data_IF_506011548727
#
_entry.id   IF_506011548727
#
_cell.length_a   1.000
_cell.length_b   1.000
_cell.length_c   1.000
_cell.angle_alpha   90.00
_cell.angle_beta   90.00
_cell.angle_gamma   90.00
#
_symmetry.space_group_name_H-M   'P 1'
#
loop_
_entity.id
_entity.type
_entity.pdbx_description
1 polymer ?
#
# COMPACT_ATOMS: atom_id res chain seq x y z
N UNK A 1 6.84 24.69 2.40
CA UNK A 1 7.39 23.66 2.67
C UNK A 1 8.51 23.83 4.01
N UNK A 2 8.91 23.24 4.89
CA UNK A 2 10.29 23.33 5.44
C UNK A 2 11.61 23.37 5.02
N UNK A 3 12.37 24.52 4.56
CA UNK A 3 13.63 24.16 4.18
C UNK A 3 14.19 22.71 4.42
N UNK A 4 13.90 22.42 5.43
CA UNK A 4 14.76 20.87 5.81
C UNK A 4 14.04 19.55 5.25
N UNK A 5 12.80 20.03 4.73
CA UNK A 5 12.21 18.81 4.08
C UNK A 5 11.96 18.96 2.53
N UNK A 6 12.94 19.92 1.93
CA UNK A 6 12.99 20.34 0.32
C UNK A 6 14.67 20.04 0.41
N UNK A 7 15.42 20.03 1.10
CA UNK A 7 16.55 19.52 1.28
C UNK A 7 16.41 17.69 1.14
N UNK A 8 16.20 17.07 2.14
CA UNK A 8 16.09 16.04 2.48
C UNK A 8 15.23 15.09 0.64
N UNK A 9 14.33 15.80 0.17
CA UNK A 9 13.98 15.48 -1.00
C UNK A 9 14.45 15.62 -2.40
N UNK A 10 15.60 16.82 -2.20
CA UNK A 10 16.32 17.01 -3.29
C UNK A 10 17.54 15.99 -2.60
N UNK A 11 17.65 15.61 -1.99
CA UNK A 11 19.42 14.88 -1.37
C UNK A 11 18.66 13.34 -1.67
N UNK A 12 17.45 13.06 -1.43
CA UNK A 12 17.20 11.71 -2.17
C UNK A 12 16.60 11.71 -3.43
N UNK A 13 16.62 12.17 -4.18
CA UNK A 13 16.12 12.42 -5.77
C UNK A 13 17.66 11.95 -6.54
N UNK A 14 18.81 12.33 -5.88
CA UNK A 14 19.94 12.44 -6.42
C UNK A 14 20.71 10.93 -6.00
N UNK A 15 19.82 10.07 -5.57
CA UNK A 15 20.08 8.57 -4.94
C UNK A 15 19.72 7.42 -5.86
N UNK A 16 20.12 6.15 -6.17
CA UNK A 16 19.52 5.31 -7.14
C UNK A 16 18.85 5.15 -7.03
N UNK A 17 17.37 4.84 -7.89
CA UNK A 17 16.52 3.57 -8.04
C UNK A 17 16.50 3.41 -6.62
N UNK A 18 17.04 1.96 -6.48
CA UNK A 18 16.47 1.12 -5.72
C UNK A 18 16.48 1.69 -4.32
N UNK A 19 17.98 2.52 -3.96
CA UNK A 19 17.94 3.10 -2.67
C UNK A 19 16.99 4.43 -2.29
N UNK A 20 16.59 4.77 -3.51
CA UNK A 20 15.40 5.97 -2.82
C UNK A 20 13.86 4.85 -3.15
N UNK A 21 13.58 3.85 -3.38
CA UNK A 21 12.45 3.02 -3.56
C UNK A 21 12.58 2.26 -1.66
N UNK A 22 13.56 1.78 -1.34
CA UNK A 22 13.85 1.93 0.09
C UNK A 22 13.70 3.19 1.09
N UNK A 23 14.63 4.25 0.97
CA UNK A 23 14.19 5.28 1.46
C UNK A 23 12.33 5.57 1.62
N UNK A 24 11.50 5.89 0.58
CA UNK A 24 10.39 5.47 0.58
C UNK A 24 9.47 5.04 1.11
N UNK A 25 10.15 2.97 1.08
CA UNK A 25 9.16 2.11 1.95
C UNK A 25 9.43 2.60 3.29
N UNK A 26 10.62 3.42 4.14
CA UNK A 26 10.69 3.60 5.21
C UNK A 26 10.02 4.77 5.68
N UNK A 27 9.76 5.67 5.16
CA UNK A 27 9.33 6.82 5.54
C UNK A 27 8.05 6.42 5.12
N UNK A 28 7.29 5.81 4.13
CA UNK A 28 5.64 5.29 4.54
C UNK A 28 5.56 4.32 5.64
N UNK A 29 6.34 3.43 6.36
CA UNK A 29 6.13 2.58 7.19
C UNK A 29 6.40 3.67 8.99
N UNK A 30 6.70 4.64 8.62
CA UNK A 30 6.90 5.49 9.65
C UNK A 30 5.74 6.58 9.55
N UNK A 31 5.02 6.27 8.86
CA UNK A 31 3.36 7.10 8.88
C UNK A 31 2.46 6.15 9.96
N UNK A 32 2.64 4.91 9.61
CA UNK A 32 1.89 3.76 10.38
C UNK A 32 2.29 3.53 11.77
N UNK A 33 3.40 4.04 12.49
CA UNK A 33 3.60 4.66 13.60
C UNK A 33 2.26 5.55 14.13
N UNK A 34 1.49 4.83 14.70
CA UNK A 34 0.24 5.37 15.97
C UNK A 34 -0.99 5.24 15.19
N UNK A 35 -0.91 4.68 13.97
CA UNK A 35 -2.42 4.98 13.43
C UNK A 35 -3.17 3.42 13.59
N UNK A 36 -2.66 2.35 14.41
CA UNK A 36 -3.22 1.11 14.45
C UNK A 36 -3.61 0.89 15.44
N UNK A 37 -4.65 1.63 15.84
CA UNK A 37 -5.91 1.39 16.40
C UNK A 37 -6.68 0.32 15.98
N UNK A 38 -7.50 -0.29 16.88
CA UNK A 38 -8.32 -1.02 16.72
C UNK A 38 -9.04 -1.28 15.43
N UNK A 39 -9.44 -2.06 14.75
CA UNK A 39 -10.30 -1.85 13.19
C UNK A 39 -11.62 -1.86 14.23
N UNK A 40 -12.05 -0.98 13.47
CA UNK A 40 -13.72 -0.48 13.75
C UNK A 40 -14.76 -2.11 13.80
N UNK A 41 -16.10 -2.01 14.35
CA UNK A 41 -16.42 -3.04 14.48
C UNK A 41 -16.88 -3.70 12.80
N UNK A 42 -17.38 -2.25 11.82
CA UNK A 42 -17.78 -2.36 10.70
C UNK A 42 -16.65 -3.03 9.19
N UNK A 43 -15.46 -2.91 10.12
CA UNK A 43 -14.16 -3.27 9.16
C UNK A 43 -14.16 -4.71 9.42
N UNK A 44 -14.27 -5.08 11.40
CA UNK A 44 -14.25 -6.62 11.66
C UNK A 44 -15.06 -7.69 10.68
N UNK A 45 -16.32 -6.99 10.94
CA UNK A 45 -17.42 -7.95 10.14
C UNK A 45 -17.04 -8.06 8.52
N UNK A 46 -16.46 -6.84 7.76
CA UNK A 46 -17.11 -7.24 6.24
C UNK A 46 -15.84 -7.90 6.44
N UNK A 47 -14.42 -7.91 6.93
CA UNK A 47 -13.05 -8.83 6.75
C UNK A 47 -13.92 -10.14 6.87
N UNK A 48 -14.68 -10.41 8.07
CA UNK A 48 -15.24 -12.18 8.22
C UNK A 48 -15.88 -11.89 6.78
N UNK A 49 -17.34 -11.63 6.72
CA UNK A 49 -18.10 -11.84 5.59
C UNK A 49 -17.02 -12.01 4.64
N UNK A 50 -15.72 -11.76 3.94
CA UNK A 50 -15.58 -11.47 3.01
C UNK A 50 -14.54 -13.14 2.81
N UNK A 51 -13.94 -13.16 4.21
CA UNK A 51 -13.06 -14.26 4.26
C UNK A 51 -14.33 -15.25 3.76
N UNK A 52 -15.42 -15.36 4.61
CA UNK A 52 -16.67 -16.65 4.36
C UNK A 52 -16.89 -16.55 2.82
N UNK A 53 -17.21 -15.58 2.00
CA UNK A 53 -17.49 -15.63 0.78
C UNK A 53 -16.63 -16.28 -0.24
N UNK A 54 -15.09 -16.54 -0.11
CA UNK A 54 -13.99 -16.58 -0.28
C UNK A 54 -14.19 -18.32 -0.01
N UNK A 55 -14.01 -18.62 1.24
CA UNK A 55 -14.04 -20.00 1.50
C UNK A 55 -15.28 -21.00 1.28
N UNK A 56 -16.19 -20.18 0.78
CA UNK A 56 -17.70 -20.86 0.43
C UNK A 56 -17.70 -21.08 -0.91
N UNK A 57 -16.65 -19.92 -1.60
CA UNK A 57 -16.75 -20.04 -3.11
C UNK A 57 -18.07 -18.79 -3.93
N UNK A 58 -18.53 -18.61 -2.65
CA UNK A 58 -19.45 -17.34 -3.45
C UNK A 58 -18.72 -16.23 -3.93
N UNK A 59 -17.99 -15.71 -2.85
CA UNK A 59 -17.17 -14.45 -3.78
C UNK A 59 -16.48 -14.73 -5.90
N UNK A 60 -17.24 -13.64 -6.48
CA UNK A 60 -16.04 -13.77 -7.43
C UNK A 60 -15.01 -13.06 -7.37
N UNK A 61 -14.05 -14.15 -7.51
CA UNK A 61 -12.47 -14.21 -7.60
C UNK A 61 -12.14 -13.83 -9.02
N UNK A 62 -11.72 -12.42 -8.87
CA UNK A 62 -10.72 -12.46 -10.58
C UNK A 62 -9.21 -12.98 -10.07
N UNK A 63 -8.31 -12.99 -11.81
CA UNK A 63 -7.16 -13.76 -11.52
C UNK A 63 -6.43 -12.73 -11.72
N UNK A 64 -5.16 -13.40 -10.74
CA UNK A 64 -4.33 -12.37 -10.21
C UNK A 64 -3.12 -11.97 -11.21
N UNK A 65 -3.02 -12.55 -12.08
CA UNK A 65 -2.13 -12.17 -13.17
C UNK A 65 -2.57 -10.97 -14.20
N UNK A 66 -4.07 -11.49 -14.53
CA UNK A 66 -4.91 -10.69 -15.13
C UNK A 66 -5.17 -9.40 -14.39
N UNK A 67 -5.27 -8.82 -13.16
CA UNK A 67 -5.61 -7.86 -12.45
C UNK A 67 -4.09 -7.46 -12.21
N UNK A 68 -2.53 -7.57 -12.18
CA UNK A 68 -1.76 -6.93 -12.38
C UNK A 68 -1.85 -6.15 -13.88
N UNK A 69 -1.66 -7.75 -14.68
CA UNK A 69 -1.41 -7.40 -15.79
C UNK A 69 -1.78 -5.99 -16.08
N UNK A 70 -3.26 -5.65 -15.71
CA UNK A 70 -4.11 -4.76 -16.12
C UNK A 70 -3.65 -3.00 -15.11
N UNK A 71 -3.42 -3.70 -14.06
CA UNK A 71 -2.58 -1.86 -13.33
C UNK A 71 -1.23 -1.77 -14.28
N UNK A 72 -0.14 -2.60 -14.21
CA UNK A 72 0.51 -2.38 -14.90
C UNK A 72 0.78 -1.72 -16.06
N UNK A 73 -0.40 -2.09 -17.18
CA UNK A 73 -0.67 -1.56 -18.40
C UNK A 73 -1.24 0.03 -17.93
N UNK A 74 -1.80 0.30 -17.27
CA UNK A 74 -1.65 2.00 -17.03
C UNK A 74 -0.65 2.67 -16.28
N UNK A 75 0.45 2.31 -16.21
CA UNK A 75 1.34 2.71 -16.19
C UNK A 75 2.69 3.60 -17.00
N UNK A 76 2.27 3.18 -18.00
CA UNK A 76 3.25 3.10 -19.14
C UNK A 76 2.34 4.51 -20.33
#
# INVERSE_FOLDING_TARGET
>A
MSSKAEKIVSEALELPTAVRAFLAEKLIESLDVGSVGELSPEWKEEIEKRCREIDEGSAQLLDAEAVFSKAYSSLA
#
